data_IF_800479377002
#
_entry.id   IF_800479377002
#
_cell.length_a   1.000
_cell.length_b   1.000
_cell.length_c   1.000
_cell.angle_alpha   90.00
_cell.angle_beta   90.00
_cell.angle_gamma   90.00
#
_symmetry.space_group_name_H-M   'P 1'
#
loop_
_entity.id
_entity.type
_entity.pdbx_description
1 polymer ?
#
# COMPACT_ATOMS: atom_id res chain seq x y z
N UNK A 1 -14.71 -8.72 -10.52
CA UNK A 1 -13.11 -7.94 -10.18
C UNK A 1 -12.23 -8.96 -9.73
N UNK A 2 -10.92 -9.27 -10.70
CA UNK A 2 -9.83 -9.90 -10.78
C UNK A 2 -9.42 -10.01 -9.02
N UNK A 3 -8.82 -10.89 -8.91
CA UNK A 3 -7.93 -11.03 -7.78
C UNK A 3 -6.53 -11.81 -8.20
N UNK A 4 -5.55 -11.85 -7.43
CA UNK A 4 -4.42 -12.11 -8.07
C UNK A 4 -3.63 -12.39 -6.28
N UNK A 5 -2.95 -13.42 -6.53
CA UNK A 5 -1.85 -13.90 -5.51
C UNK A 5 -0.51 -13.89 -5.84
N UNK A 6 0.47 -13.42 -6.06
CA UNK A 6 1.96 -13.16 -6.08
C UNK A 6 2.39 -13.95 -5.10
N UNK A 7 3.29 -15.50 -5.51
CA UNK A 7 3.47 -16.39 -4.48
C UNK A 7 5.01 -16.76 -4.77
N UNK A 8 5.42 -16.35 -3.13
CA UNK A 8 6.79 -17.08 -3.28
C UNK A 8 7.04 -19.09 -2.88
N UNK A 9 7.67 -19.52 -3.43
CA UNK A 9 8.05 -20.49 -2.59
C UNK A 9 9.05 -21.33 -1.55
N UNK A 10 10.50 -20.46 -1.77
CA UNK A 10 11.31 -19.84 -0.55
C UNK A 10 10.85 -19.48 0.68
N UNK A 11 10.91 -19.98 1.39
CA UNK A 11 10.07 -19.22 3.19
C UNK A 11 8.98 -19.43 3.10
N UNK A 12 8.03 -19.56 2.50
CA UNK A 12 6.50 -19.66 2.26
C UNK A 12 5.88 -21.23 1.97
N UNK A 13 6.28 -21.75 0.88
CA UNK A 13 5.55 -22.75 0.64
C UNK A 13 6.38 -24.09 1.40
N UNK A 14 8.04 -23.89 1.47
CA UNK A 14 8.81 -24.39 1.57
C UNK A 14 10.09 -24.03 2.46
N UNK A 15 9.88 -24.85 3.54
CA UNK A 15 11.49 -24.13 4.88
C UNK A 15 12.08 -24.12 4.71
N UNK A 16 13.22 -23.73 5.27
CA UNK A 16 14.88 -23.96 5.33
C UNK A 16 15.35 -25.59 5.07
N UNK A 17 14.67 -26.21 5.27
CA UNK A 17 14.59 -27.59 5.11
C UNK A 17 14.80 -28.29 3.44
N UNK A 18 14.51 -27.58 3.08
CA UNK A 18 13.98 -27.73 1.29
C UNK A 18 13.21 -28.46 1.06
N UNK A 19 12.02 -28.63 1.91
CA UNK A 19 10.80 -29.39 1.96
C UNK A 19 9.66 -28.61 1.84
N UNK A 20 8.59 -28.85 1.21
CA UNK A 20 7.62 -28.51 0.62
C UNK A 20 6.40 -28.64 2.20
N UNK A 21 6.02 -27.51 3.12
CA UNK A 21 5.10 -27.81 4.14
C UNK A 21 3.66 -27.78 3.50
N UNK A 22 3.35 -29.20 4.11
CA UNK A 22 1.69 -29.51 4.39
C UNK A 22 0.93 -28.62 4.63
N UNK A 23 1.49 -27.81 5.81
CA UNK A 23 0.59 -26.97 6.42
C UNK A 23 0.32 -25.31 6.06
N UNK A 24 1.35 -25.39 5.57
CA UNK A 24 1.47 -23.90 4.28
C UNK A 24 0.47 -24.37 3.10
N UNK A 25 0.56 -25.45 2.56
CA UNK A 25 -0.07 -25.69 1.18
C UNK A 25 -1.06 -25.95 1.84
N UNK A 26 -1.90 -26.32 2.78
CA UNK A 26 -2.97 -26.28 3.51
C UNK A 26 -3.38 -24.99 3.55
N UNK A 27 -2.94 -23.91 4.06
CA UNK A 27 -3.53 -22.61 4.26
C UNK A 27 -3.47 -22.07 3.27
N UNK A 28 -2.89 -22.56 1.90
CA UNK A 28 -2.62 -21.67 0.94
C UNK A 28 -3.94 -22.44 0.19
N UNK A 29 -4.55 -23.84 0.17
CA UNK A 29 -5.37 -23.96 -0.38
C UNK A 29 -6.61 -23.03 0.27
N UNK A 30 -6.44 -23.15 1.56
CA UNK A 30 -7.77 -22.33 2.76
C UNK A 30 -7.75 -20.98 2.07
N UNK A 31 -6.83 -20.25 1.49
CA UNK A 31 -7.11 -18.65 0.84
C UNK A 31 -7.46 -18.69 -0.37
N UNK A 32 -7.09 -20.16 -1.40
CA UNK A 32 -7.50 -20.26 -2.68
C UNK A 32 -9.27 -20.25 -2.87
N UNK A 33 -9.65 -20.90 -1.81
CA UNK A 33 -11.16 -21.65 -2.05
C UNK A 33 -11.66 -20.41 -1.34
N UNK A 34 -11.38 -19.51 -0.47
CA UNK A 34 -12.01 -18.25 -0.12
C UNK A 34 -11.95 -17.19 -0.63
N UNK A 35 -11.05 -17.33 -1.77
CA UNK A 35 -10.88 -15.80 -2.06
C UNK A 35 -11.04 -15.68 -3.96
N UNK A 36 -11.12 -16.76 -4.37
CA UNK A 36 -11.53 -17.12 -6.19
C UNK A 36 -10.65 -16.20 -6.73
N UNK A 37 -9.09 -16.70 -6.48
CA UNK A 37 -7.96 -15.46 -6.52
C UNK A 37 -6.93 -16.51 -7.62
N UNK A 38 -6.32 -15.78 -8.29
CA UNK A 38 -5.76 -16.15 -9.66
C UNK A 38 -4.02 -16.69 -9.20
N UNK A 39 -3.56 -17.45 -9.06
CA UNK A 39 -2.02 -17.78 -8.61
C UNK A 39 -0.85 -17.14 -9.68
N UNK A 40 -0.26 -16.33 -8.99
CA UNK A 40 0.94 -15.95 -10.08
C UNK A 40 1.82 -16.31 -9.10
N UNK A 41 3.31 -17.15 -9.91
CA UNK A 41 4.33 -17.06 -9.05
C UNK A 41 5.13 -15.80 -9.57
N UNK A 42 5.98 -15.58 -7.88
CA UNK A 42 6.82 -14.59 -7.99
C UNK A 42 8.06 -14.96 -7.24
N UNK A 43 8.17 -16.45 -7.39
CA UNK A 43 9.54 -17.16 -6.66
C UNK A 43 10.22 -17.12 -8.11
N UNK A 44 11.72 -17.19 -7.68
CA UNK A 44 13.37 -17.21 -8.63
C UNK A 44 12.88 -18.57 -9.81
N UNK A 45 12.16 -19.61 -8.97
CA UNK A 45 11.52 -21.15 -9.67
C UNK A 45 11.05 -20.91 -10.59
N UNK A 46 10.66 -19.53 -11.04
CA UNK A 46 9.22 -19.04 -12.07
C UNK A 46 10.47 -18.90 -13.65
N UNK A 47 11.81 -18.80 -13.36
CA UNK A 47 13.35 -18.72 -14.36
C UNK A 47 13.21 -20.06 -15.26
N UNK A 48 12.40 -21.25 -14.98
CA UNK A 48 12.69 -22.27 -15.09
C UNK A 48 11.45 -22.48 -16.53
N UNK A 49 10.54 -21.38 -16.51
CA UNK A 49 9.05 -21.40 -17.09
C UNK A 49 8.10 -22.03 -17.10
N UNK A 50 7.09 -21.55 -17.39
CA UNK A 50 5.32 -22.10 -17.36
C UNK A 50 5.28 -23.62 -17.19
N UNK A 51 5.87 -24.09 -17.78
CA UNK A 51 5.77 -25.70 -18.46
C UNK A 51 6.54 -26.28 -17.02
N UNK A 52 7.58 -26.24 -16.30
CA UNK A 52 8.12 -26.64 -15.69
C UNK A 52 7.24 -26.08 -14.15
N UNK A 53 7.20 -25.20 -13.91
CA UNK A 53 6.25 -24.47 -12.69
C UNK A 53 4.44 -25.23 -12.83
N UNK A 54 4.00 -25.51 -13.84
CA UNK A 54 3.17 -26.29 -13.86
C UNK A 54 3.14 -27.77 -13.60
N UNK A 55 4.20 -28.23 -14.20
CA UNK A 55 4.30 -29.96 -13.67
C UNK A 55 4.60 -29.42 -12.24
N UNK A 56 5.69 -29.06 -11.63
CA UNK A 56 5.92 -29.16 -10.14
C UNK A 56 4.99 -28.87 -9.40
N UNK A 57 3.49 -27.65 -9.72
CA UNK A 57 2.36 -27.37 -9.06
C UNK A 57 1.66 -28.78 -9.49
N UNK A 58 1.54 -29.58 -10.07
CA UNK A 58 0.75 -30.85 -10.35
C UNK A 58 1.73 -32.27 -9.06
N UNK A 59 2.69 -31.80 -9.47
CA UNK A 59 4.00 -33.01 -8.90
C UNK A 59 3.35 -33.16 -7.02
N UNK A 60 3.44 -31.64 -6.60
CA UNK A 60 3.34 -31.72 -5.55
C UNK A 60 2.02 -31.54 -5.29
N UNK A 61 0.52 -31.43 -5.55
CA UNK A 61 -0.70 -31.35 -5.80
C UNK A 61 -1.19 -29.91 -5.04
N UNK A 62 -0.39 -29.24 -5.69
CA UNK A 62 -0.68 -27.36 -4.59
C UNK A 62 -2.17 -27.32 -5.22
N UNK A 63 -2.76 -26.43 -4.16
CA UNK A 63 -3.99 -25.81 -4.71
C UNK A 63 -4.58 -24.73 -5.97
N UNK A 64 -5.23 -25.05 -6.74
CA UNK A 64 -5.51 -24.21 -7.53
C UNK A 64 -4.69 -24.26 -8.81
N UNK A 65 -4.63 -23.58 -10.02
CA UNK A 65 -3.74 -23.60 -11.14
C UNK A 65 -2.62 -22.33 -11.29
N UNK A 66 -1.50 -22.46 -11.37
CA UNK A 66 -0.52 -21.36 -12.04
C UNK A 66 -0.93 -20.71 -12.89
N UNK A 67 -1.60 -19.44 -12.91
CA UNK A 67 -2.73 -18.32 -13.75
C UNK A 67 -1.22 -17.54 -14.58
N UNK A 68 -0.09 -17.47 -13.97
CA UNK A 68 0.84 -16.80 -14.80
C UNK A 68 2.33 -16.51 -13.79
N UNK A 69 3.23 -15.94 -14.68
CA UNK A 69 5.23 -16.09 -13.78
C UNK A 69 4.94 -14.45 -14.14
N UNK A 70 5.61 -13.72 -12.61
CA UNK A 70 6.75 -12.92 -13.07
C UNK A 70 7.16 -12.43 -14.15
N UNK A 71 7.67 -11.15 -14.72
CA UNK A 71 8.62 -11.45 -16.01
C UNK A 71 9.83 -11.11 -14.51
N UNK A 72 11.25 -10.94 -15.79
CA UNK A 72 12.25 -11.08 -15.09
C UNK A 72 12.73 -9.68 -15.47
N UNK A 73 12.79 -8.37 -14.88
CA UNK A 73 13.25 -7.02 -15.13
C UNK A 73 14.71 -7.03 -14.72
N UNK A 74 15.53 -7.17 -15.58
CA UNK A 74 17.22 -7.16 -15.31
C UNK A 74 17.27 -5.64 -15.43
N UNK A 75 17.61 -4.85 -14.17
CA UNK A 75 18.13 -3.55 -14.61
C UNK A 75 19.23 -4.03 -14.59
N UNK A 76 20.12 -2.96 -15.87
CA UNK A 76 21.50 -2.93 -15.89
C UNK A 76 22.05 -1.59 -15.51
N UNK A 77 22.55 -1.79 -14.25
CA UNK A 77 23.67 -0.46 -13.89
C UNK A 77 24.93 -0.27 -14.88
N UNK A 78 25.13 1.15 -14.94
CA UNK A 78 26.47 1.22 -15.54
C UNK A 78 27.32 1.82 -14.43
N UNK A 79 28.27 1.38 -14.13
CA UNK A 79 28.94 1.99 -12.71
C UNK A 79 30.46 2.00 -13.34
N UNK A 80 30.91 3.39 -13.80
CA UNK A 80 32.35 3.51 -14.20
C UNK A 80 33.24 4.02 -13.34
N UNK A 81 33.93 2.90 -12.57
CA UNK A 81 35.16 2.89 -11.84
C UNK A 81 36.31 2.79 -12.40
N UNK A 82 36.97 3.42 -12.22
CA UNK A 82 38.54 3.90 -13.01
C UNK A 82 38.59 3.78 -14.09
N UNK A 83 37.92 4.03 -15.06
CA UNK A 83 37.91 4.14 -16.94
C UNK A 83 37.66 2.85 -17.11
N UNK A 84 36.98 2.01 -16.48
CA UNK A 84 36.52 0.24 -17.10
C UNK A 84 35.20 0.14 -16.89
N UNK A 85 34.70 0.24 -17.83
CA UNK A 85 32.68 0.38 -17.80
C UNK A 85 32.62 -1.12 -17.32
N UNK A 86 32.10 -1.60 -16.45
CA UNK A 86 31.69 -2.55 -15.81
C UNK A 86 30.14 -2.83 -15.57
N UNK A 87 29.74 -3.81 -16.49
CA UNK A 87 28.07 -3.88 -16.11
C UNK A 87 27.89 -4.59 -15.44
N UNK A 88 27.24 -4.46 -14.59
CA UNK A 88 26.50 -4.74 -13.08
C UNK A 88 25.37 -4.86 -13.20
N UNK A 89 24.90 -6.36 -13.71
CA UNK A 89 23.38 -6.70 -13.40
C UNK A 89 22.77 -6.85 -12.45
N UNK A 90 21.95 -5.30 -12.48
CA UNK A 90 21.25 -6.11 -10.74
C UNK A 90 20.11 -6.80 -10.79
N UNK A 91 19.68 -7.26 -10.02
CA UNK A 91 18.26 -8.20 -10.08
C UNK A 91 17.48 -6.65 -9.71
N UNK A 92 16.51 -7.13 -10.87
CA UNK A 92 14.94 -5.97 -9.84
C UNK A 92 14.75 -6.28 -8.40
N UNK A 93 14.24 -5.73 -8.18
CA UNK A 93 13.70 -5.32 -6.46
C UNK A 93 12.00 -6.60 -7.19
N UNK A 94 11.85 -7.77 -6.36
CA UNK A 94 10.75 -8.42 -6.72
C UNK A 94 9.43 -7.41 -7.00
N UNK A 95 9.32 -6.18 -5.99
CA UNK A 95 8.19 -5.32 -6.58
C UNK A 95 8.06 -4.74 -7.44
N UNK A 96 9.20 -4.77 -8.72
CA UNK A 96 9.12 -4.27 -9.24
C UNK A 96 8.29 -5.22 -10.89
N UNK A 97 9.12 -6.49 -10.33
CA UNK A 97 8.46 -7.47 -11.51
C UNK A 97 6.97 -7.47 -11.24
N UNK A 98 6.62 -7.28 -10.02
CA UNK A 98 4.88 -7.72 -9.82
C UNK A 98 4.25 -6.70 -10.23
N UNK A 99 5.01 -5.20 -10.23
CA UNK A 99 3.99 -3.77 -10.86
C UNK A 99 4.03 -4.03 -12.63
N UNK A 100 5.25 -4.43 -12.90
CA UNK A 100 5.14 -4.97 -14.78
C UNK A 100 4.08 -6.02 -15.06
N UNK A 101 4.26 -6.90 -13.94
CA UNK A 101 2.94 -8.50 -14.63
C UNK A 101 1.82 -7.41 -14.26
N UNK A 102 1.37 -6.71 -13.22
CA UNK A 102 0.52 -5.87 -13.21
C UNK A 102 -0.55 -5.23 -14.39
N UNK A 103 0.37 -4.27 -14.53
CA UNK A 103 0.83 -3.35 -15.69
C UNK A 103 0.31 -3.93 -16.94
N UNK A 104 0.91 -5.43 -17.40
CA UNK A 104 0.57 -5.92 -18.67
C UNK A 104 -0.66 -6.75 -18.50
N UNK A 105 -1.33 -7.55 -17.37
CA UNK A 105 -2.34 -8.69 -17.65
C UNK A 105 -3.03 -7.86 -16.86
N UNK A 106 -3.12 -7.28 -15.88
CA UNK A 106 -4.29 -7.37 -14.72
C UNK A 106 -4.83 -5.75 -15.36
N UNK A 107 -6.37 -5.88 -15.95
CA UNK A 107 -7.70 -5.31 -16.16
C UNK A 107 -8.51 -4.90 -14.50
N UNK A 108 -8.76 -3.38 -14.66
CA UNK A 108 -8.95 -3.29 -13.49
C UNK A 108 -10.14 -3.11 -13.22
N UNK A 109 -10.86 -2.75 -12.62
CA UNK A 109 -10.90 -2.86 -10.93
C UNK A 109 -10.18 -4.53 -10.76
N UNK A 110 -9.20 -4.62 -9.93
CA UNK A 110 -8.34 -6.04 -9.26
C UNK A 110 -8.07 -5.22 -8.05
N UNK A 111 -7.43 -6.67 -7.44
CA UNK A 111 -6.77 -7.31 -6.27
C UNK A 111 -5.78 -7.92 -6.49
N UNK A 112 -5.10 -7.61 -5.47
CA UNK A 112 -3.92 -8.61 -5.34
C UNK A 112 -3.14 -8.65 -3.68
N UNK A 113 -2.81 -9.58 -3.40
CA UNK A 113 -2.17 -9.68 -2.19
C UNK A 113 -0.48 -10.31 -2.31
N UNK A 114 0.74 -9.76 -1.95
CA UNK A 114 2.02 -11.05 -1.82
C UNK A 114 2.03 -11.50 -1.12
N UNK A 115 2.88 -12.56 -0.97
CA UNK A 115 3.07 -13.69 -0.21
C UNK A 115 4.65 -13.76 -0.12
N UNK A 116 5.34 -13.23 0.35
CA UNK A 116 6.71 -13.12 0.77
C UNK A 116 7.49 -13.28 2.02
N UNK A 117 8.47 -13.88 1.99
CA UNK A 117 9.25 -14.12 3.76
C UNK A 117 9.79 -12.90 3.68
N UNK A 118 10.65 -11.97 2.35
CA UNK A 118 11.93 -10.97 1.91
C UNK A 118 10.30 -9.75 1.90
N UNK A 119 11.23 -8.17 2.15
CA UNK A 119 10.24 -7.44 1.67
C UNK A 119 11.13 -6.54 0.84
N UNK A 120 11.31 -7.19 -0.26
CA UNK A 120 12.06 -6.71 -1.63
C UNK A 120 10.44 -6.23 -2.35
N UNK A 121 9.97 -5.02 -1.86
CA UNK A 121 8.20 -4.88 -2.49
C UNK A 121 8.81 -3.30 -2.88
N UNK A 122 7.55 -2.79 -3.93
CA UNK A 122 7.98 -1.13 -3.62
C UNK A 122 6.66 -0.91 -2.37
N UNK A 123 6.84 0.54 -2.40
CA UNK A 123 6.57 1.46 -1.24
C UNK A 123 5.15 1.25 -1.06
N UNK A 124 4.39 1.74 -2.18
CA UNK A 124 3.15 1.13 -3.33
C UNK A 124 2.22 0.42 -2.68
N UNK A 125 3.12 -0.84 -2.49
CA UNK A 125 2.83 -2.63 -2.22
C UNK A 125 2.46 -2.88 -0.55
N UNK A 126 2.88 -2.05 0.13
CA UNK A 126 2.99 -2.13 1.62
C UNK A 126 1.43 -2.78 1.79
N UNK A 127 0.46 -2.00 1.89
CA UNK A 127 -1.07 -2.71 2.34
C UNK A 127 -1.51 -3.77 1.38
N UNK A 128 -0.83 -4.46 0.16
CA UNK A 128 -1.06 -5.75 -0.48
C UNK A 128 -0.19 -6.94 0.08
N UNK A 129 1.11 -6.48 1.57
CA UNK A 129 2.19 -7.53 1.05
C UNK A 129 1.76 -7.94 2.56
N UNK A 130 1.64 -9.07 2.44
CA UNK A 130 2.22 -10.53 3.89
C UNK A 130 3.04 -11.19 4.13
N UNK A 131 3.82 -10.34 4.81
CA UNK A 131 5.18 -10.60 5.40
C UNK A 131 5.29 -12.65 6.33
N UNK A 132 5.89 -13.56 4.97
CA UNK A 132 5.90 -14.28 5.93
C UNK A 132 6.85 -15.22 6.90
N UNK A 133 6.53 -15.13 7.91
CA UNK A 133 8.29 -15.98 8.44
C UNK A 133 8.81 -17.02 7.99
N UNK A 134 10.15 -16.92 7.53
CA UNK A 134 10.32 -17.73 6.50
C UNK A 134 11.16 -19.25 7.29
N UNK A 135 10.56 -19.40 8.43
CA UNK A 135 11.38 -19.86 9.65
C UNK A 135 10.38 -21.18 9.87
N UNK A 136 8.97 -20.39 9.18
CA UNK A 136 7.65 -21.57 10.32
C UNK A 136 6.85 -21.53 8.72
N UNK A 137 6.86 -20.80 7.20
CA UNK A 137 6.19 -21.21 6.20
C UNK A 137 4.89 -20.21 6.49
N UNK A 138 4.03 -20.32 5.79
CA UNK A 138 2.81 -19.59 5.27
C UNK A 138 1.73 -20.24 6.02
N UNK A 139 1.23 -19.56 7.54
CA UNK A 139 0.06 -19.37 8.36
C UNK A 139 -1.15 -19.73 8.03
N UNK A 140 -1.74 -19.98 9.14
CA UNK A 140 -3.32 -19.58 9.28
C UNK A 140 -3.37 -18.10 9.39
N UNK A 141 -2.83 -17.10 9.95
CA UNK A 141 -2.94 -15.92 10.23
C UNK A 141 -2.67 -15.24 9.20
N UNK A 142 -1.60 -15.47 8.37
CA UNK A 142 -1.29 -14.96 7.39
C UNK A 142 -1.86 -14.98 5.73
N UNK A 143 -2.87 -16.43 6.22
CA UNK A 143 -4.11 -16.67 5.45
C UNK A 143 -5.54 -16.15 5.01
N UNK A 144 -5.43 -15.75 6.17
CA UNK A 144 -6.80 -14.62 7.00
C UNK A 144 -6.47 -13.12 6.71
N UNK A 145 -5.36 -12.84 6.70
CA UNK A 145 -4.77 -11.34 6.68
C UNK A 145 -4.71 -11.24 4.86
N UNK A 146 -4.31 -12.13 4.26
CA UNK A 146 -4.81 -12.32 2.68
C UNK A 146 -5.78 -12.10 2.19
N UNK A 147 -6.95 -12.94 2.88
CA UNK A 147 -8.15 -12.91 2.73
C UNK A 147 -8.94 -11.62 3.27
N UNK A 148 -8.81 -11.41 4.26
CA UNK A 148 -8.84 -9.54 4.49
C UNK A 148 -8.38 -8.24 3.26
N UNK A 149 -7.21 -8.48 2.65
CA UNK A 149 -6.77 -7.73 1.43
C UNK A 149 -7.28 -8.19 0.25
N UNK A 150 -7.80 -9.51 -0.20
CA UNK A 150 -8.29 -9.63 -1.29
C UNK A 150 -10.01 -9.63 -1.35
N UNK A 151 -10.52 -9.99 -0.22
CA UNK A 151 -12.18 -9.22 0.01
C UNK A 151 -11.99 -7.77 0.80
N UNK A 152 -11.66 -6.88 1.00
CA UNK A 152 -11.71 -5.87 1.49
C UNK A 152 -13.15 -5.16 0.66
N UNK A 153 -13.94 -4.95 1.66
CA UNK A 153 -14.55 -3.89 0.77
C UNK A 153 -14.21 -2.49 0.32
N UNK A 154 -14.66 -1.98 -0.85
CA UNK A 154 -14.11 -0.68 -1.67
C UNK A 154 -15.48 0.38 -0.82
N UNK A 155 -14.26 1.22 0.21
CA UNK A 155 -15.06 1.93 0.36
C UNK A 155 -15.70 2.74 -0.34
N UNK A 156 -17.34 3.01 -0.45
CA UNK A 156 -18.03 3.83 -1.30
C UNK A 156 -17.61 5.21 -1.59
N UNK A 157 -16.97 5.77 -2.79
CA UNK A 157 -16.84 7.13 -2.87
C UNK A 157 -17.75 8.14 -1.92
N UNK A 158 -19.37 7.82 -1.43
CA UNK A 158 -19.64 8.87 -0.61
C UNK A 158 -18.87 8.68 0.51
N UNK A 159 -18.70 7.15 1.27
CA UNK A 159 -18.02 7.29 2.53
C UNK A 159 -16.40 8.26 2.62
N UNK A 160 -15.83 8.00 0.91
CA UNK A 160 -14.78 8.80 1.26
C UNK A 160 -14.46 10.28 1.12
N UNK A 161 -16.01 10.52 0.37
CA UNK A 161 -15.72 11.97 0.30
C UNK A 161 -16.67 12.69 1.87
N UNK A 162 -17.34 11.86 2.62
CA UNK A 162 -18.00 12.09 3.54
C UNK A 162 -16.54 12.23 4.85
N UNK A 163 -15.92 11.31 4.84
CA UNK A 163 -14.30 11.26 5.74
C UNK A 163 -13.92 12.85 5.17
N UNK A 164 -13.35 13.17 4.00
CA UNK A 164 -12.78 14.23 3.60
C UNK A 164 -13.65 15.36 3.88
N UNK A 165 -14.75 15.68 4.45
CA UNK A 165 -15.66 16.92 4.83
C UNK A 165 -15.47 16.32 5.88
N UNK A 166 -15.67 15.27 6.85
CA UNK A 166 -15.20 15.70 8.45
C UNK A 166 -13.77 16.20 9.36
N UNK A 167 -13.20 15.30 7.80
CA UNK A 167 -11.26 15.97 8.27
C UNK A 167 -11.54 17.70 8.20
N UNK A 168 -11.83 18.23 6.91
CA UNK A 168 -11.89 19.48 6.62
C UNK A 168 -12.99 20.44 7.70
N UNK A 169 -14.22 19.81 7.88
CA UNK A 169 -14.68 20.43 8.95
C UNK A 169 -14.14 20.56 10.72
N UNK A 170 -13.12 19.73 10.91
CA UNK A 170 -12.43 19.27 12.41
C UNK A 170 -11.44 20.78 12.28
N UNK A 171 -10.76 20.71 10.99
CA UNK A 171 -9.70 21.94 10.44
C UNK A 171 -10.34 22.92 11.05
N UNK A 172 -11.40 23.33 10.38
CA UNK A 172 -12.16 24.18 10.61
C UNK A 172 -12.13 24.84 12.34
N UNK A 173 -12.94 24.03 12.78
CA UNK A 173 -13.07 23.74 14.14
C UNK A 173 -11.79 24.07 14.70
N UNK A 174 -10.54 23.59 14.34
CA UNK A 174 -9.17 23.61 14.84
C UNK A 174 -8.96 25.00 14.72
N UNK A 175 -8.90 25.47 13.30
CA UNK A 175 -8.36 27.01 12.76
C UNK A 175 -9.49 28.02 13.86
N UNK A 176 -10.56 27.58 14.01
CA UNK A 176 -11.85 28.77 14.71
C UNK A 176 -11.21 28.46 15.95
N UNK A 177 -11.01 27.71 16.63
CA UNK A 177 -10.39 27.58 18.28
C UNK A 177 -9.07 28.56 18.11
N UNK A 178 -8.05 27.92 17.64
CA UNK A 178 -6.70 28.59 17.74
C UNK A 178 -7.34 30.63 17.37
N UNK A 179 -8.20 31.09 16.48
CA UNK A 179 -8.23 32.06 16.18
C UNK A 179 -8.90 32.85 17.24
N UNK A 180 -9.86 32.19 17.92
CA UNK A 180 -10.75 32.85 18.88
C UNK A 180 -9.93 33.20 20.01
N UNK A 181 -8.83 32.02 20.45
CA UNK A 181 -8.13 31.88 21.72
C UNK A 181 -6.67 32.93 20.89
N UNK A 182 -6.20 33.61 20.00
CA UNK A 182 -5.30 34.21 19.53
C UNK A 182 -5.91 35.80 19.76
N UNK A 183 -7.50 36.06 19.75
CA UNK A 183 -8.35 37.27 19.42
C UNK A 183 -8.23 37.47 21.42
N UNK A 184 -8.59 36.08 21.72
CA UNK A 184 -8.71 36.56 23.46
C UNK A 184 -7.47 36.72 24.00
N UNK A 185 -6.16 36.40 23.59
CA UNK A 185 -5.10 35.99 24.31
C UNK A 185 -4.20 37.37 23.69
N UNK A 186 -5.11 38.35 22.49
CA UNK A 186 -4.02 39.76 22.36
C UNK A 186 -4.74 40.94 23.68
N UNK A 187 -4.58 41.06 24.40
CA UNK A 187 -5.49 42.17 25.30
C UNK A 187 -4.45 43.44 25.52
N UNK A 188 -3.11 43.35 25.60
CA UNK A 188 -2.08 44.14 25.67
C UNK A 188 -1.63 45.54 24.46
N UNK A 189 -1.77 45.06 23.75
CA UNK A 189 -1.33 45.38 21.98
C UNK A 189 -1.94 46.67 21.86
N UNK A 190 -3.29 47.23 22.61
CA UNK A 190 -3.48 48.48 22.24
C UNK A 190 -4.80 48.68 20.84
N UNK A 191 -4.86 47.39 20.52
CA UNK A 191 -5.62 47.53 19.38
C UNK A 191 -7.26 46.90 19.73
N UNK A 192 -8.05 47.73 19.28
CA UNK A 192 -10.20 47.52 20.02
C UNK A 192 -10.48 46.11 19.86
N UNK A 193 -10.35 45.79 21.02
CA UNK A 193 -11.14 44.61 21.75
C UNK A 193 -12.50 44.58 20.35
N UNK A 194 -12.11 43.83 19.44
CA UNK A 194 -13.24 43.29 18.89
C UNK A 194 -14.07 42.66 19.34
N UNK A 195 -15.10 42.81 19.80
CA UNK A 195 -16.02 42.02 20.48
C UNK A 195 -16.95 41.38 19.20
N UNK A 196 -17.05 40.54 18.98
CA UNK A 196 -17.49 39.89 18.26
C UNK A 196 -19.12 39.84 17.74
N UNK A 197 -19.46 40.71 17.96
CA UNK A 197 -21.40 40.63 17.58
C UNK A 197 -21.13 41.48 16.16
N UNK A 198 -21.74 40.08 15.02
CA UNK A 198 -22.13 40.11 13.98
C UNK A 198 -22.77 42.03 13.59
N UNK A 199 -23.63 42.35 14.55
CA UNK A 199 -24.33 43.97 14.41
C UNK A 199 -23.65 44.61 14.57
N UNK A 200 -22.17 44.80 14.92
CA UNK A 200 -21.41 45.69 15.44
C UNK A 200 -20.03 46.24 14.49
N UNK A 201 -19.92 45.15 13.40
CA UNK A 201 -18.88 45.37 12.40
C UNK A 201 -18.88 47.12 11.91
N UNK A 202 -20.20 47.28 11.60
CA UNK A 202 -20.18 48.79 10.90
C UNK A 202 -19.88 49.98 11.96
N UNK A 203 -20.39 49.96 13.21
CA UNK A 203 -20.04 50.95 14.31
C UNK A 203 -18.34 50.97 14.39
N UNK A 204 -17.29 49.70 14.22
CA UNK A 204 -16.35 50.04 14.38
C UNK A 204 -15.60 50.60 13.04
N UNK A 205 -16.14 49.99 12.01
CA UNK A 205 -15.81 50.99 10.57
C UNK A 205 -15.90 52.43 10.74
N UNK A 206 -17.05 53.00 11.55
CA UNK A 206 -16.87 54.12 11.82
C UNK A 206 -16.41 54.76 12.90
N UNK A 207 -15.34 54.32 13.88
CA UNK A 207 -14.73 54.68 14.89
C UNK A 207 -13.11 55.05 14.26
N UNK A 208 -12.84 54.74 13.33
CA UNK A 208 -11.64 54.32 12.63
C UNK A 208 -11.06 55.65 11.72
N UNK A 209 -12.50 56.75 11.87
CA UNK A 209 -12.53 58.26 11.26
C UNK A 209 -10.98 59.10 11.95
N UNK A 210 -10.89 59.03 13.63
CA UNK A 210 -10.05 59.39 14.32
C UNK A 210 -9.16 58.76 14.65
N UNK A 211 -7.76 58.67 13.37
CA UNK A 211 -6.13 58.22 13.89
C UNK A 211 -5.45 59.74 14.51
N UNK A 212 -5.18 59.65 15.36
CA UNK A 212 -4.41 60.67 16.18
C UNK A 212 -3.10 61.40 15.15
N UNK A 213 -3.03 61.36 14.40
CA UNK A 213 -1.88 61.95 13.14
C UNK A 213 -2.25 62.99 12.20
N UNK A 214 -3.92 63.53 12.48
CA UNK A 214 -4.06 65.02 11.91
C UNK A 214 -4.10 65.89 12.57
N UNK A 215 -3.13 66.13 13.24
CA UNK A 215 -2.33 67.74 13.87
C UNK A 215 -1.13 68.06 13.37
#
# INVERSE_FOLDING_TARGET
MEKYIFLDFDGVLNTPKGKFDQKAIDNLRYLLERSDAKVIISSTWRLQGMEYMQQLWNELHLPGEVAGLTPSCNLISFSSVDGTEQWQGLHAEKGLEIAEWLRLNANEPYRYVILDDEDNILFTQKEHFVKVEGSKGFSKSEAIASLGILNAKEMSWIKRWLFHILELLFLYVIVQTFFTAYIYWLPDLGLCRMEYRAAQLHECLLYHHHFPWQK
#
